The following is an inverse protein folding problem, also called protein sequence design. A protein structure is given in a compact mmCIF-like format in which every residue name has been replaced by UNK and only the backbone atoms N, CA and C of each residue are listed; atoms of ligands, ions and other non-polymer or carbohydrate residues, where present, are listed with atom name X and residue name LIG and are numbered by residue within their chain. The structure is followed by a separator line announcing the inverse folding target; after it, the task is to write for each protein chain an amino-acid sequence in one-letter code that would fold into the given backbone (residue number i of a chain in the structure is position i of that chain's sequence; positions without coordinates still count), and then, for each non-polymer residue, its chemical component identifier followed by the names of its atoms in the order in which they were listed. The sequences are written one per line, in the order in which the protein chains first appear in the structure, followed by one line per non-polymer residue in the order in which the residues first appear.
data_IF_326861207584
#
_entry.id   IF_326861207584
#
_cell.length_a   1.000
_cell.length_b   1.000
_cell.length_c   1.000
_cell.angle_alpha   90.00
_cell.angle_beta   90.00
_cell.angle_gamma   90.00
#
_symmetry.space_group_name_H-M   'P 1'
#
loop_
_entity.id
_entity.type
_entity.pdbx_description
1 polymer ?
#
# COMPACT_ATOMS: atom_id res chain seq x y z
N UNK A 1 -36.70 -15.52 14.33
CA UNK A 1 -36.19 -17.09 14.47
C UNK A 1 -35.53 -17.32 12.77
N UNK A 2 -34.00 -16.84 12.91
CA UNK A 2 -33.23 -16.94 11.62
C UNK A 2 -32.87 -18.16 11.17
N UNK A 3 -33.61 -19.16 10.50
CA UNK A 3 -33.16 -20.65 10.22
C UNK A 3 -31.96 -20.57 9.49
N UNK A 4 -30.56 -20.90 9.99
CA UNK A 4 -29.66 -20.76 9.49
C UNK A 4 -29.16 -22.43 8.38
N UNK A 5 -29.73 -21.61 7.06
CA UNK A 5 -29.78 -23.13 5.83
C UNK A 5 -28.40 -23.18 6.24
N UNK A 6 -27.62 -25.36 6.17
CA UNK A 6 -26.32 -25.25 5.76
C UNK A 6 -26.00 -24.98 4.63
N UNK A 7 -24.46 -23.82 4.62
CA UNK A 7 -24.55 -23.76 3.18
C UNK A 7 -24.08 -25.02 2.42
N UNK A 8 -24.61 -24.30 0.89
CA UNK A 8 -24.58 -25.19 0.59
C UNK A 8 -23.26 -25.12 -1.05
N UNK A 9 -22.17 -25.24 -1.11
CA UNK A 9 -21.22 -25.08 -1.91
C UNK A 9 -21.33 -25.21 -3.56
N UNK A 10 -22.31 -26.40 -3.18
CA UNK A 10 -22.51 -26.78 -5.15
C UNK A 10 -24.09 -25.93 -5.67
N UNK A 11 -24.89 -25.25 -5.07
CA UNK A 11 -25.70 -24.49 -5.30
C UNK A 11 -25.54 -23.40 -5.35
N UNK A 12 -24.52 -22.71 -4.60
CA UNK A 12 -23.64 -21.84 -4.99
C UNK A 12 -23.10 -21.70 -6.02
N UNK A 13 -22.35 -22.73 -6.10
CA UNK A 13 -21.10 -22.73 -7.28
C UNK A 13 -22.50 -22.60 -8.64
N UNK A 14 -23.37 -23.31 -8.78
CA UNK A 14 -24.31 -23.40 -9.80
C UNK A 14 -24.93 -21.75 -10.34
N UNK A 15 -24.88 -20.68 -9.04
CA UNK A 15 -25.53 -19.26 -9.44
C UNK A 15 -24.45 -18.39 -9.75
N UNK A 16 -22.84 -18.74 -9.37
CA UNK A 16 -22.09 -18.19 -9.67
C UNK A 16 -21.82 -18.40 -11.11
N UNK A 17 -21.76 -19.15 -11.72
CA UNK A 17 -22.19 -19.31 -12.95
C UNK A 17 -23.40 -18.58 -14.25
N UNK A 18 -24.20 -18.42 -13.53
CA UNK A 18 -25.29 -17.59 -14.06
C UNK A 18 -25.36 -16.30 -14.45
N UNK A 19 -26.91 -15.79 -14.34
CA UNK A 19 -27.52 -14.68 -14.46
C UNK A 19 -26.39 -13.35 -13.63
N UNK A 20 -26.89 -12.09 -13.92
CA UNK A 20 -26.35 -11.19 -12.94
C UNK A 20 -27.11 -11.20 -11.66
N UNK A 21 -28.28 -11.93 -11.67
CA UNK A 21 -29.04 -11.97 -10.67
C UNK A 21 -28.44 -13.19 -9.53
N UNK A 22 -28.16 -14.19 -10.11
CA UNK A 22 -28.09 -15.49 -9.77
C UNK A 22 -26.29 -15.49 -8.99
N UNK A 23 -25.72 -14.71 -9.59
CA UNK A 23 -24.20 -14.35 -9.46
C UNK A 23 -24.35 -13.12 -8.01
N UNK A 24 -25.21 -12.16 -8.40
CA UNK A 24 -25.23 -12.14 -6.70
C UNK A 24 -26.33 -12.57 -5.81
N UNK A 25 -26.73 -13.46 -5.87
CA UNK A 25 -27.26 -14.35 -4.78
C UNK A 25 -26.22 -14.99 -3.95
N UNK A 26 -25.52 -15.93 -5.63
CA UNK A 26 -24.58 -16.62 -4.74
C UNK A 26 -23.39 -16.45 -4.04
N UNK A 27 -23.21 -14.67 -4.04
CA UNK A 27 -22.12 -13.72 -3.91
C UNK A 27 -23.12 -13.26 -2.13
N UNK A 28 -23.86 -13.02 -2.29
CA UNK A 28 -24.76 -12.82 -0.90
C UNK A 28 -24.41 -14.62 0.30
N UNK A 29 -24.91 -15.45 -0.64
CA UNK A 29 -24.93 -16.85 0.46
C UNK A 29 -23.34 -17.01 0.56
N UNK A 30 -22.17 -16.79 -0.26
CA UNK A 30 -20.62 -16.43 0.49
C UNK A 30 -20.03 -15.49 1.36
N UNK A 31 -21.35 -14.40 1.06
CA UNK A 31 -20.99 -13.25 2.34
C UNK A 31 -21.57 -13.82 3.56
N UNK A 32 -22.56 -14.29 3.54
CA UNK A 32 -23.52 -14.43 4.97
C UNK A 32 -22.60 -15.56 5.57
N UNK A 33 -22.66 -16.58 4.68
CA UNK A 33 -22.28 -18.35 5.29
C UNK A 33 -20.41 -17.93 5.78
N UNK A 34 -19.93 -17.65 4.54
CA UNK A 34 -17.97 -17.92 4.30
C UNK A 34 -17.08 -16.68 5.48
N UNK A 35 -17.61 -15.18 5.02
CA UNK A 35 -17.14 -14.13 5.45
C UNK A 35 -16.10 -14.25 6.94
N UNK A 36 -17.43 -14.81 7.53
CA UNK A 36 -16.46 -15.29 9.35
C UNK A 36 -15.59 -15.70 9.52
N UNK A 37 -15.29 -17.07 8.51
CA UNK A 37 -14.76 -17.71 8.75
C UNK A 37 -13.37 -17.93 8.09
N UNK A 38 -13.63 -17.28 6.79
CA UNK A 38 -12.20 -16.68 6.13
C UNK A 38 -11.29 -15.72 6.57
N UNK A 39 -12.28 -14.51 7.08
CA UNK A 39 -11.56 -13.58 8.09
C UNK A 39 -11.02 -14.03 9.54
N UNK A 40 -11.46 -15.45 10.27
CA UNK A 40 -11.03 -15.90 11.24
C UNK A 40 -9.55 -16.08 10.77
N UNK A 41 -9.58 -17.54 9.62
CA UNK A 41 -8.31 -17.95 9.01
C UNK A 41 -7.07 -17.42 8.90
N UNK A 42 -8.07 -16.09 7.94
CA UNK A 42 -6.82 -14.88 8.04
C UNK A 42 -6.03 -14.53 8.93
N UNK A 43 -6.85 -14.16 10.09
CA UNK A 43 -6.47 -13.30 11.39
C UNK A 43 -5.36 -13.99 12.23
N UNK A 44 -5.65 -15.72 11.90
CA UNK A 44 -4.68 -16.31 12.26
C UNK A 44 -3.24 -16.57 11.44
N UNK A 45 -3.32 -16.32 9.84
CA UNK A 45 -2.15 -16.42 9.44
C UNK A 45 -1.65 -15.12 9.14
N UNK A 46 -2.18 -14.02 9.30
CA UNK A 46 -1.79 -12.68 9.32
C UNK A 46 -1.95 -11.60 10.44
N UNK A 47 -1.53 -12.07 11.40
CA UNK A 47 -1.29 -11.17 12.83
C UNK A 47 -1.42 -9.82 12.99
N UNK A 48 -0.85 -9.37 12.26
CA UNK A 48 -0.35 -7.43 11.51
C UNK A 48 -1.81 -7.31 11.01
N UNK A 49 -3.07 -8.04 10.29
CA UNK A 49 -3.70 -7.20 9.87
C UNK A 49 -5.01 -7.15 11.11
N UNK A 50 -5.53 -5.61 11.02
CA UNK A 50 -6.64 -4.89 11.89
C UNK A 50 -7.21 -5.69 11.45
N UNK A 51 -8.86 -5.60 12.19
CA UNK A 51 -10.26 -5.46 11.65
C UNK A 51 -10.38 -4.48 10.34
N UNK A 52 -10.52 -3.52 10.27
CA UNK A 52 -10.38 -2.96 9.03
C UNK A 52 -9.72 -3.72 7.87
N UNK A 53 -8.69 -3.90 7.87
CA UNK A 53 -7.99 -4.64 6.76
C UNK A 53 -8.75 -5.80 6.09
N UNK A 54 -9.14 -6.59 7.55
CA UNK A 54 -9.65 -7.75 7.05
C UNK A 54 -11.11 -7.68 6.32
N UNK A 55 -11.73 -6.61 6.76
CA UNK A 55 -12.78 -5.97 5.81
C UNK A 55 -12.62 -5.61 4.40
N UNK A 56 -11.54 -5.28 4.46
CA UNK A 56 -11.36 -4.41 2.69
C UNK A 56 -10.95 -5.67 2.03
N UNK A 57 -9.82 -6.81 2.35
CA UNK A 57 -9.77 -7.97 2.70
C UNK A 57 -10.90 -8.81 1.84
N UNK A 58 -11.71 -8.71 2.86
CA UNK A 58 -13.14 -9.43 2.50
C UNK A 58 -14.05 -8.82 1.18
N UNK A 59 -13.76 -7.09 0.86
CA UNK A 59 -14.56 -6.70 -0.35
C UNK A 59 -13.29 -6.71 -1.38
N UNK A 60 -12.08 -7.08 -1.47
CA UNK A 60 -11.03 -7.46 -2.64
C UNK A 60 -11.56 -8.75 -3.14
N UNK A 61 -12.18 -9.84 -1.97
CA UNK A 61 -12.44 -11.08 -2.44
C UNK A 61 -13.53 -11.38 -3.31
N UNK A 62 -14.48 -10.55 -2.67
CA UNK A 62 -15.97 -10.72 -3.71
C UNK A 62 -15.29 -9.96 -5.01
N UNK A 63 -15.24 -8.94 -4.71
CA UNK A 63 -14.69 -8.47 -6.27
C UNK A 63 -13.76 -8.86 -7.21
N UNK A 64 -12.89 -9.81 -6.33
CA UNK A 64 -11.58 -10.75 -7.15
C UNK A 64 -12.70 -11.91 -7.30
N UNK A 65 -13.86 -12.64 -7.38
CA UNK A 65 -14.92 -13.18 -8.04
C UNK A 65 -15.77 -12.36 -9.06
N UNK A 66 -16.27 -12.09 -9.38
CA UNK A 66 -16.78 -11.00 -10.06
C UNK A 66 -16.04 -10.75 -11.40
N UNK A 67 -14.86 -10.43 -11.33
CA UNK A 67 -13.79 -10.24 -11.79
C UNK A 67 -13.24 -11.74 -12.74
N UNK A 68 -13.43 -12.85 -12.03
CA UNK A 68 -12.73 -14.09 -12.38
C UNK A 68 -13.65 -14.92 -13.69
N UNK A 69 -12.93 -14.19 -14.48
CA UNK A 69 -13.29 -14.78 -16.17
C UNK A 69 -13.36 -16.18 -16.17
N UNK A 70 -12.50 -17.22 -15.68
CA UNK A 70 -12.07 -18.23 -15.66
C UNK A 70 -12.10 -19.07 -14.09
N UNK A 71 -13.84 -18.70 -13.66
CA UNK A 71 -14.04 -19.40 -12.46
C UNK A 71 -14.55 -20.95 -13.20
N UNK A 72 -13.77 -21.97 -12.54
CA UNK A 72 -14.19 -23.20 -12.67
C UNK A 72 -15.40 -23.88 -11.96
N UNK A 73 -16.44 -24.16 -12.06
CA UNK A 73 -17.44 -24.46 -11.23
C UNK A 73 -17.40 -25.82 -10.79
N UNK A 74 -16.55 -26.73 -11.56
CA UNK A 74 -16.18 -27.47 -11.54
C UNK A 74 -14.99 -27.99 -9.72
N UNK A 75 -14.29 -26.53 -9.75
CA UNK A 75 -13.37 -26.67 -8.76
C UNK A 75 -14.49 -26.36 -7.34
N UNK A 76 -13.47 -26.70 -5.96
CA UNK A 76 -13.58 -26.68 -4.54
C UNK A 76 -14.06 -24.62 -4.82
N UNK A 77 -14.77 -24.46 -4.24
CA UNK A 77 -14.86 -22.65 -3.71
C UNK A 77 -14.19 -22.17 -2.65
N UNK A 78 -14.63 -22.79 -1.35
CA UNK A 78 -13.62 -22.72 -0.57
C UNK A 78 -12.27 -22.60 -0.49
N UNK A 79 -11.42 -23.19 -1.08
CA UNK A 79 -9.84 -23.54 -1.23
C UNK A 79 -9.78 -22.27 -2.69
N UNK A 80 -10.78 -21.78 -3.42
CA UNK A 80 -10.50 -21.10 -4.51
C UNK A 80 -10.51 -19.85 -3.49
N UNK A 81 -11.21 -19.13 -2.69
CA UNK A 81 -11.84 -18.23 -1.92
C UNK A 81 -10.79 -17.85 -1.16
N UNK A 82 -9.70 -19.23 -0.15
CA UNK A 82 -9.10 -19.06 0.17
C UNK A 82 -7.68 -18.05 -0.31
N UNK A 83 -7.31 -18.84 -1.58
CA UNK A 83 -6.17 -18.63 -2.42
C UNK A 83 -6.48 -17.24 -2.73
N UNK A 84 -7.29 -16.74 -3.19
CA UNK A 84 -7.67 -14.91 -3.40
C UNK A 84 -7.63 -14.26 -2.19
N UNK A 85 -8.24 -14.43 -0.81
CA UNK A 85 -7.95 -14.06 0.19
C UNK A 85 -6.76 -14.04 0.58
N UNK A 86 -5.26 -14.98 0.27
CA UNK A 86 -4.72 -14.81 0.94
C UNK A 86 -3.54 -14.44 -0.03
N UNK A 87 -3.49 -13.80 -1.25
CA UNK A 87 -3.06 -12.96 -2.10
C UNK A 87 -3.43 -11.41 -1.80
N UNK A 88 -4.50 -11.48 -1.39
CA UNK A 88 -4.97 -10.66 -1.23
C UNK A 88 -4.13 -9.81 0.11
N UNK A 89 -4.56 -10.29 0.83
CA UNK A 89 -3.90 -10.14 2.59
C UNK A 89 -2.12 -9.72 2.54
N UNK A 90 -1.24 -10.68 1.25
CA UNK A 90 -0.11 -10.52 1.40
C UNK A 90 0.00 -9.78 0.84
N UNK A 91 -0.76 -9.00 -0.58
CA UNK A 91 -0.10 -7.62 -1.04
C UNK A 91 -0.34 -6.52 -0.44
N UNK A 92 -1.74 -6.88 0.65
CA UNK A 92 -1.62 -5.58 1.22
C UNK A 92 -1.13 -5.32 3.38
N UNK A 93 0.17 -6.41 3.34
CA UNK A 93 0.79 -6.27 4.27
C UNK A 93 2.09 -6.05 3.55
N UNK A 94 2.43 -6.47 1.81
CA UNK A 94 3.74 -5.61 1.47
C UNK A 94 3.55 -4.55 0.94
N UNK A 95 2.33 -3.96 1.05
CA UNK A 95 2.02 -2.57 0.33
C UNK A 95 2.33 -1.72 2.12
N UNK A 96 1.90 -2.40 3.25
CA UNK A 96 1.52 -1.32 4.50
C UNK A 96 3.25 -1.69 4.78
N UNK A 97 4.29 -2.40 4.19
CA UNK A 97 5.63 -2.80 4.71
C UNK A 97 5.90 -1.62 4.18
N UNK A 98 5.84 -1.87 2.59
CA UNK A 98 6.54 -1.11 1.79
C UNK A 98 6.46 0.49 1.81
N UNK A 99 4.84 0.74 2.26
CA UNK A 99 4.93 2.69 3.26
C UNK A 99 5.30 2.63 4.01
N UNK A 100 5.66 1.79 5.32
CA UNK A 100 5.91 1.73 6.23
C UNK A 100 7.40 2.20 6.32
N UNK A 101 7.88 1.33 5.65
CA UNK A 101 9.69 1.48 5.32
C UNK A 101 10.00 2.61 4.76
N UNK A 102 9.00 3.08 3.62
CA UNK A 102 8.89 4.58 2.79
C UNK A 102 9.05 5.70 4.16
N UNK A 103 7.77 5.56 4.83
CA UNK A 103 7.68 6.52 6.12
C UNK A 103 8.98 6.59 6.59
N UNK A 104 9.85 5.22 6.95
CA UNK A 104 10.83 5.42 7.51
C UNK A 104 12.11 5.94 7.10
N UNK A 105 12.38 5.60 5.44
CA UNK A 105 13.05 6.28 4.64
C UNK A 105 13.10 7.61 4.53
N UNK A 106 11.49 8.07 4.92
CA UNK A 106 11.03 9.62 5.06
C UNK A 106 12.13 10.19 6.22
N UNK A 107 11.62 9.50 7.33
CA UNK A 107 12.25 9.95 8.37
C UNK A 107 13.52 9.73 8.59
N UNK A 108 14.13 8.56 7.60
CA UNK A 108 15.75 8.23 7.80
C UNK A 108 16.48 9.84 6.84
N UNK A 109 15.68 10.09 5.73
CA UNK A 109 15.99 11.68 4.81
C UNK A 109 15.78 12.84 5.93
N UNK A 110 15.14 12.68 7.08
CA UNK A 110 14.88 13.71 7.71
C UNK A 110 15.98 13.59 9.47
N UNK A 111 16.80 12.47 9.30
CA UNK A 111 17.06 12.07 10.24
C UNK A 111 18.56 12.88 10.82
N UNK A 112 18.86 13.72 9.98
CA UNK A 112 19.99 15.07 10.29
C UNK A 112 19.34 15.65 10.81
N UNK A 113 17.99 15.92 11.44
CA UNK A 113 17.17 16.76 12.18
C UNK A 113 16.49 16.77 13.09
N UNK A 114 16.11 17.87 13.53
CA UNK A 114 15.51 17.29 14.49
C UNK A 114 13.88 16.61 14.24
N UNK A 115 13.71 16.43 13.38
CA UNK A 115 12.76 15.43 12.77
C UNK A 115 13.03 14.35 12.96
N UNK A 116 13.61 13.83 12.99
CA UNK A 116 14.28 12.33 12.57
C UNK A 116 13.75 11.67 14.07
N UNK A 117 13.47 12.23 15.52
CA UNK A 117 13.60 11.47 16.70
C UNK A 117 11.45 12.28 16.54
N UNK A 118 11.36 13.34 16.31
CA UNK A 118 9.67 13.55 15.81
C UNK A 118 8.91 12.87 15.15
N UNK A 119 9.82 12.18 14.20
CA UNK A 119 8.90 11.08 13.14
C UNK A 119 8.15 10.08 13.43
N UNK A 120 9.37 9.30 14.61
CA UNK A 120 8.89 8.04 15.27
C UNK A 120 7.84 8.39 16.18
N UNK A 121 7.73 9.60 16.69
CA UNK A 121 6.69 9.85 17.67
C UNK A 121 5.36 10.42 17.27
N UNK A 122 5.17 10.80 15.61
CA UNK A 122 3.99 10.80 14.94
C UNK A 122 3.11 9.69 15.10
N UNK A 123 1.81 10.18 15.38
CA UNK A 123 0.71 9.09 14.85
C UNK A 123 0.66 8.84 13.52
N UNK A 124 -0.89 7.88 12.63
CA UNK A 124 -0.52 7.51 11.49
C UNK A 124 -1.11 8.55 11.16
N UNK A 125 -2.15 9.69 11.10
CA UNK A 125 -2.96 10.43 10.57
C UNK A 125 -1.99 11.48 10.16
N UNK A 126 -1.24 12.32 11.06
CA UNK A 126 -0.10 12.90 10.82
C UNK A 126 0.90 12.61 10.10
N UNK A 127 1.11 11.13 10.07
CA UNK A 127 2.04 10.66 9.16
C UNK A 127 1.82 10.92 7.59
N UNK A 128 0.31 10.51 7.84
CA UNK A 128 -0.07 11.07 6.55
C UNK A 128 -0.35 12.43 6.47
N UNK A 129 -0.59 13.53 6.85
CA UNK A 129 -0.71 14.90 6.47
C UNK A 129 0.62 15.43 5.98
N UNK A 130 1.88 14.66 6.84
CA UNK A 130 2.91 15.36 6.27
C UNK A 130 3.71 14.77 4.78
N UNK A 131 3.53 13.39 4.73
CA UNK A 131 3.10 12.77 3.15
C UNK A 131 2.52 13.07 1.98
N UNK A 132 1.63 14.06 2.22
CA UNK A 132 0.61 14.60 1.74
C UNK A 132 1.41 16.29 1.75
N UNK A 133 1.93 16.72 2.51
CA UNK A 133 2.73 18.01 2.33
C UNK A 133 4.01 17.38 1.45
N UNK A 134 4.97 16.19 1.98
CA UNK A 134 5.92 16.37 1.06
C UNK A 134 5.55 15.86 -0.36
N UNK A 135 4.80 15.04 -0.90
CA UNK A 135 3.93 14.67 -2.30
C UNK A 135 3.82 16.30 -2.97
N UNK A 136 3.28 17.09 -2.22
CA UNK A 136 2.85 18.85 -2.61
C UNK A 136 4.17 19.39 -2.80
N UNK A 137 4.65 18.88 -2.35
CA UNK A 137 6.51 19.99 -2.22
C UNK A 137 6.78 19.05 -3.74
N UNK A 138 7.07 17.96 -3.45
CA UNK A 138 7.58 16.99 -4.60
C UNK A 138 6.90 17.72 -6.21
N UNK A 139 5.54 18.00 -6.26
CA UNK A 139 5.27 18.50 -7.48
C UNK A 139 5.31 19.72 -7.47
N UNK A 140 6.03 20.83 -6.92
CA UNK A 140 6.28 22.07 -6.98
C UNK A 140 8.16 21.66 -7.56
N UNK A 141 8.79 20.70 -7.42
CA UNK A 141 10.08 20.88 -7.87
C UNK A 141 10.25 20.90 -9.32
N UNK A 142 11.37 21.56 -9.89
CA UNK A 142 11.89 21.54 -11.31
C UNK A 142 11.68 19.96 -11.84
N UNK A 143 11.41 20.21 -13.32
CA UNK A 143 11.25 18.59 -13.67
C UNK A 143 12.14 17.37 -13.50
N UNK A 144 13.74 17.84 -13.17
CA UNK A 144 14.59 16.64 -13.02
C UNK A 144 14.69 16.52 -11.56
N UNK A 145 14.28 17.28 -10.79
CA UNK A 145 14.43 16.92 -8.93
C UNK A 145 12.83 16.51 -9.01
N UNK A 146 12.08 16.77 -9.35
CA UNK A 146 10.70 15.53 -9.64
C UNK A 146 10.75 14.68 -10.22
N UNK A 147 11.61 14.05 -11.17
CA UNK A 147 11.80 13.20 -11.21
C UNK A 147 12.28 12.03 -10.75
N UNK A 148 13.35 12.72 -10.33
CA UNK A 148 14.22 11.89 -9.37
C UNK A 148 14.23 11.64 -7.66
N UNK A 149 12.64 12.21 -7.73
CA UNK A 149 12.03 12.25 -5.93
C UNK A 149 11.15 11.23 -6.54
N UNK A 150 10.30 11.47 -7.72
CA UNK A 150 9.07 10.37 -7.76
C UNK A 150 9.35 8.83 -7.71
N UNK A 151 10.67 8.81 -8.81
CA UNK A 151 11.57 7.50 -8.66
C UNK A 151 11.68 7.13 -7.46
N UNK A 152 12.68 8.37 -6.69
CA UNK A 152 13.03 7.36 -5.12
C UNK A 152 11.53 7.25 -4.43
N UNK A 153 10.69 7.78 -4.00
CA UNK A 153 9.32 7.95 -2.99
C UNK A 153 8.81 6.83 -4.28
N UNK A 154 8.14 6.60 -5.33
CA UNK A 154 7.33 5.90 -6.28
C UNK A 154 8.08 3.89 -5.92
N UNK A 155 9.08 4.26 -6.18
CA UNK A 155 10.03 2.84 -6.61
C UNK A 155 10.88 1.87 -5.57
N UNK A 156 10.29 2.97 -3.93
CA UNK A 156 11.06 2.16 -2.51
C UNK A 156 10.40 0.96 -1.89
N UNK A 157 11.47 -0.10 -1.81
CA UNK A 157 12.61 0.06 -1.09
C UNK A 157 13.85 -0.32 -2.02
N UNK A 158 13.66 -0.35 -3.75
CA UNK A 158 14.14 -1.21 -4.46
C UNK A 158 15.56 0.62 -5.06
N UNK A 159 14.86 1.68 -4.43
CA UNK A 159 15.55 2.85 -4.56
C UNK A 159 16.54 3.50 -3.76
N UNK A 160 16.42 2.22 -2.81
CA UNK A 160 17.53 3.07 -1.57
C UNK A 160 18.77 2.99 -1.78
N UNK A 161 19.24 1.95 -2.90
CA UNK A 161 20.82 2.16 -3.73
C UNK A 161 20.94 3.30 -4.55
N UNK A 162 21.84 4.08 -4.30
CA UNK A 162 22.04 4.82 -5.69
C UNK A 162 22.83 4.64 -6.70
N UNK A 163 23.17 3.18 -7.06
CA UNK A 163 23.08 2.52 -8.32
C UNK A 163 21.86 2.72 -8.79
N UNK A 164 20.46 1.89 -8.25
CA UNK A 164 19.90 1.33 -8.71
C UNK A 164 18.79 2.45 -8.76
N UNK A 165 18.84 4.11 -8.54
CA UNK A 165 18.25 4.86 -8.67
C UNK A 165 18.46 5.56 -9.68
N UNK A 166 19.84 5.40 -9.92
CA UNK A 166 20.04 6.42 -11.41
C UNK A 166 19.78 4.95 -12.25
N UNK A 167 19.89 3.79 -12.37
CA UNK A 167 19.50 2.71 -13.25
C UNK A 167 17.82 3.61 -13.76
N UNK A 168 16.97 3.05 -12.52
CA UNK A 168 15.49 3.44 -12.64
C UNK A 168 14.81 5.28 -13.13
N UNK A 169 16.14 5.76 -12.88
CA UNK A 169 15.81 7.31 -13.36
C UNK A 169 16.07 7.58 -14.61
N UNK A 170 17.05 6.81 -14.71
CA UNK A 170 17.50 6.67 -16.46
C UNK A 170 16.66 6.18 -17.12
N UNK A 171 16.02 5.04 -17.14
CA UNK A 171 14.48 4.26 -17.56
C UNK A 171 13.71 5.11 -17.42
N UNK A 172 12.90 6.29 -16.37
CA UNK A 172 11.82 6.81 -16.71
C UNK A 172 11.90 8.18 -17.58
N UNK A 173 13.64 8.49 -17.56
CA UNK A 173 13.95 9.91 -18.40
C UNK A 173 14.08 9.65 -19.86
N UNK A 174 13.76 8.20 -20.25
CA UNK A 174 14.32 7.69 -21.83
C UNK A 174 15.99 8.18 -21.93
N UNK A 175 16.62 8.30 -20.86
CA UNK A 175 18.18 9.04 -21.39
C UNK A 175 18.90 8.54 -20.33
N UNK A 176 20.43 8.03 -20.54
CA UNK A 176 21.55 7.95 -19.43
C UNK A 176 21.49 8.85 -18.51
N UNK A 177 21.27 8.65 -17.04
CA UNK A 177 21.62 9.48 -16.22
C UNK A 177 22.71 9.18 -15.39
N UNK A 178 23.75 10.15 -15.15
CA UNK A 178 24.90 9.84 -14.52
C UNK A 178 24.81 9.74 -13.33
N UNK A 179 25.30 8.47 -11.96
CA UNK A 179 25.48 8.78 -10.68
C UNK A 179 25.32 9.81 -9.93
N UNK A 180 26.49 11.20 -10.09
CA UNK A 180 26.54 12.22 -9.77
C UNK A 180 25.71 13.38 -9.39
N UNK A 181 24.86 13.53 -11.32
CA UNK A 181 23.76 14.32 -11.64
C UNK A 181 22.43 13.90 -10.80
N UNK A 182 22.36 12.16 -10.46
CA UNK A 182 21.11 11.77 -9.69
C UNK A 182 21.34 12.23 -8.26
N UNK A 183 22.26 12.22 -7.67
CA UNK A 183 22.67 12.08 -6.23
C UNK A 183 22.23 13.59 -6.02
N UNK A 184 23.13 14.88 -7.27
CA UNK A 184 22.65 16.20 -6.85
C UNK A 184 21.88 16.80 -6.69
N UNK A 185 20.92 16.18 -7.75
CA UNK A 185 19.39 16.53 -8.28
C UNK A 185 18.53 16.10 -6.86
N UNK A 186 19.03 14.81 -6.05
CA UNK A 186 18.40 14.19 -5.24
C UNK A 186 18.43 14.96 -4.02
N UNK A 187 19.86 15.35 -3.59
CA UNK A 187 19.98 16.21 -2.42
C UNK A 187 19.42 17.77 -2.95
N UNK A 188 19.58 18.01 -3.51
CA UNK A 188 18.62 19.22 -3.99
C UNK A 188 17.36 19.59 -3.79
N UNK A 189 16.97 18.69 -4.85
CA UNK A 189 15.41 18.16 -4.09
C UNK A 189 14.78 17.89 -2.60
N UNK A 190 15.62 17.26 -1.51
CA UNK A 190 15.96 17.39 -0.22
C UNK A 190 15.50 18.35 0.45
N UNK A 191 16.63 19.66 0.12
CA UNK A 191 17.11 20.61 0.19
C UNK A 191 15.57 21.63 0.32
N UNK A 192 14.65 21.48 -1.09
CA UNK A 192 13.78 22.30 -1.35
C UNK A 192 12.85 21.65 -0.08
N UNK A 193 12.25 20.15 -0.20
CA UNK A 193 11.45 19.85 0.43
C UNK A 193 11.61 19.80 1.64
N UNK A 194 11.94 19.98 2.86
CA UNK A 194 12.76 20.49 3.88
C UNK A 194 12.45 21.99 4.08
N UNK A 195 12.89 23.23 3.09
CA UNK A 195 12.65 24.30 3.55
C UNK A 195 11.11 24.29 3.69
N UNK A 196 10.03 23.66 2.51
CA UNK A 196 9.07 24.19 2.46
C UNK A 196 8.04 23.46 3.97
N UNK A 197 8.90 22.33 4.32
CA UNK A 197 8.24 21.58 5.41
C UNK A 197 8.56 22.53 7.00
N UNK A 198 9.46 23.31 6.43
CA UNK A 198 9.95 24.38 7.74
C UNK A 198 9.00 25.61 7.54
N UNK A 199 8.55 26.08 6.27
CA UNK A 199 7.65 27.13 5.82
C UNK A 199 6.13 27.06 6.34
N UNK A 200 5.82 25.41 6.12
CA UNK A 200 4.34 25.19 6.98
C UNK A 200 4.36 24.95 8.12
N UNK A 201 5.36 25.75 9.11
CA UNK A 201 5.14 25.40 10.10
C UNK A 201 5.92 24.00 10.75
N UNK A 202 5.95 23.50 10.12
CA UNK A 202 6.92 22.32 10.85
C UNK A 202 8.01 22.49 11.34
N UNK A 203 8.51 23.43 12.01
CA UNK A 203 9.57 24.08 12.42
C UNK A 203 10.46 23.40 13.45
N UNK A 204 11.77 22.93 12.47
CA UNK A 204 12.14 21.95 13.25
C UNK A 204 13.74 22.40 13.98
N UNK A 205 13.52 23.24 14.75
CA UNK A 205 14.71 23.85 15.18
C UNK A 205 15.78 23.40 16.14
N UNK A 206 17.00 24.00 15.87
CA UNK A 206 18.47 22.99 16.69
C UNK A 206 17.64 23.63 18.31
N UNK A 207 18.19 22.28 18.55
CA UNK A 207 18.63 22.46 20.47
C UNK A 207 20.00 21.29 20.48
N UNK A 208 21.34 22.13 19.94
CA UNK A 208 22.45 21.47 20.50
C UNK A 208 22.87 22.65 21.17
N UNK A 209 22.33 22.71 22.23
CA UNK A 209 23.29 23.39 23.81
C UNK A 209 22.98 22.50 25.40
N UNK A 210 23.25 21.39 25.18
CA UNK A 210 23.15 21.07 26.63
C UNK A 210 25.11 20.15 26.79
#
# INVERSE_FOLDING_TARGET
MIVCEPFDEEYVRLLLDGSEDEVKEGIELIHHHLRFGICGWLRERFPGLQSADLEEVWADVITGILEAKDFDPEQPLLPFLRAIAFRRATDRLRRQDARDRLVDAVGGFLRNTKIGGTWSELNQLERCEVMELIRKAISQLPNRQKLVMDVFVGDFPETASMPELQRLVSERAGKPETLAAVKRALQEARAKVRKLLVDKGYNFGKQGEL
#
